data_IF_246513408223
#
_entry.id   IF_246513408223
#
_cell.length_a   1.000
_cell.length_b   1.000
_cell.length_c   1.000
_cell.angle_alpha   90.00
_cell.angle_beta   90.00
_cell.angle_gamma   90.00
#
_symmetry.space_group_name_H-M   'P 1'
#
loop_
_entity.id
_entity.type
_entity.pdbx_description
1 polymer ?
#
# COMPACT_ATOMS: atom_id res chain seq x y z
N UNK A 1 29.27 12.82 4.51
CA UNK A 1 28.97 12.97 6.26
C UNK A 1 28.28 14.28 6.83
N UNK A 2 26.75 13.66 6.62
CA UNK A 2 26.20 12.96 7.82
C UNK A 2 24.76 12.24 7.70
N UNK A 3 25.47 11.47 6.32
CA UNK A 3 23.82 11.04 5.60
C UNK A 3 23.39 9.66 6.82
N UNK A 4 23.16 9.34 8.18
CA UNK A 4 22.87 8.31 8.78
C UNK A 4 22.03 8.74 9.56
N UNK A 5 21.87 9.89 9.87
CA UNK A 5 20.77 10.67 10.94
C UNK A 5 19.09 9.99 10.93
N UNK A 6 18.66 9.28 11.24
CA UNK A 6 16.66 9.38 11.23
C UNK A 6 16.75 10.28 12.29
N UNK A 7 15.16 10.36 12.68
CA UNK A 7 14.22 11.05 12.98
C UNK A 7 13.40 9.57 14.18
N UNK A 8 13.79 9.94 15.20
CA UNK A 8 12.73 8.70 16.19
C UNK A 8 11.67 9.31 16.78
N UNK A 9 10.47 9.16 16.76
CA UNK A 9 9.42 9.35 16.99
C UNK A 9 8.64 8.46 17.60
N UNK A 10 8.57 8.81 19.17
CA UNK A 10 7.84 7.88 19.91
C UNK A 10 6.50 8.78 20.50
N UNK A 11 5.13 7.95 20.62
CA UNK A 11 4.13 8.33 21.26
C UNK A 11 4.55 7.98 22.83
N UNK A 12 4.83 9.48 23.29
CA UNK A 12 4.38 9.72 24.94
C UNK A 12 2.98 9.84 25.55
N UNK A 13 2.04 10.06 24.77
CA UNK A 13 0.43 10.60 25.38
C UNK A 13 -0.34 9.96 23.97
N UNK A 14 -1.06 8.85 25.00
CA UNK A 14 -2.69 9.12 24.15
C UNK A 14 -2.91 10.10 23.77
N UNK A 15 -3.94 10.85 22.45
CA UNK A 15 -4.93 11.20 21.90
C UNK A 15 -6.00 11.09 22.95
N UNK A 16 -6.87 12.28 23.07
CA UNK A 16 -7.95 12.57 23.72
C UNK A 16 -9.35 11.53 22.75
N UNK A 17 -9.29 12.04 21.23
CA UNK A 17 -10.09 11.13 20.33
C UNK A 17 -8.94 10.54 19.19
N UNK A 18 -9.18 10.91 17.99
CA UNK A 18 -7.97 10.25 17.27
C UNK A 18 -7.43 11.49 16.44
N UNK A 19 -5.94 11.01 16.68
CA UNK A 19 -4.78 11.60 16.08
C UNK A 19 -4.69 12.13 14.92
N UNK A 20 -5.28 13.31 14.09
CA UNK A 20 -4.98 13.71 12.73
C UNK A 20 -3.89 14.06 12.08
N UNK A 21 -2.77 13.25 11.09
CA UNK A 21 -1.43 13.94 10.59
C UNK A 21 -1.91 14.56 9.69
N UNK A 22 -2.45 15.33 8.86
CA UNK A 22 -2.89 15.75 7.65
C UNK A 22 -2.44 16.99 7.13
N UNK A 23 -2.51 17.34 8.42
CA UNK A 23 -1.51 18.75 8.68
C UNK A 23 -0.01 19.18 8.67
N UNK A 24 0.68 18.19 8.60
CA UNK A 24 1.98 17.99 8.69
C UNK A 24 2.45 18.06 7.08
N UNK A 25 3.22 19.12 6.64
CA UNK A 25 4.12 18.97 5.17
C UNK A 25 5.17 18.63 5.19
N UNK A 26 5.35 17.01 5.17
CA UNK A 26 6.51 16.15 5.19
C UNK A 26 7.68 17.13 4.13
N UNK A 27 7.61 17.56 3.25
CA UNK A 27 8.68 17.98 2.38
C UNK A 27 9.60 19.23 3.92
N UNK A 28 9.08 19.54 4.93
CA UNK A 28 10.25 20.76 5.63
C UNK A 28 10.10 19.96 6.99
N UNK A 29 8.95 18.65 7.46
CA UNK A 29 9.20 18.29 8.56
C UNK A 29 10.48 17.63 9.35
N UNK A 30 11.10 16.80 8.52
CA UNK A 30 12.49 16.28 8.66
C UNK A 30 13.37 17.75 9.47
N UNK A 31 13.42 18.60 8.85
CA UNK A 31 14.16 19.69 8.82
C UNK A 31 14.10 20.72 10.25
N UNK A 32 12.61 21.06 10.35
CA UNK A 32 11.96 21.53 11.25
C UNK A 32 11.91 20.81 12.82
N UNK A 33 11.81 19.46 12.21
CA UNK A 33 12.14 18.88 14.14
C UNK A 33 13.69 18.77 14.56
N UNK A 34 14.28 18.67 13.11
CA UNK A 34 16.26 18.51 13.81
C UNK A 34 16.34 20.08 14.20
N UNK A 35 16.41 21.24 13.80
CA UNK A 35 16.83 22.43 13.89
C UNK A 35 16.58 22.94 15.60
N UNK A 36 15.65 22.49 16.28
CA UNK A 36 15.12 22.49 17.32
C UNK A 36 14.62 24.48 17.55
N UNK A 37 14.33 24.73 16.09
CA UNK A 37 13.42 25.76 16.72
C UNK A 37 12.52 25.39 16.63
N UNK A 38 11.85 25.55 17.90
CA UNK A 38 10.72 25.17 18.53
C UNK A 38 9.80 25.69 17.19
N UNK A 39 9.07 24.68 16.67
CA UNK A 39 8.21 25.01 15.08
C UNK A 39 6.91 24.43 14.97
N UNK A 40 6.16 25.40 15.43
CA UNK A 40 4.53 25.02 14.57
C UNK A 40 4.08 23.72 14.42
N UNK A 41 4.59 22.82 14.14
CA UNK A 41 4.19 21.58 13.79
C UNK A 41 2.89 21.74 14.39
N UNK A 42 2.04 21.52 14.09
CA UNK A 42 0.44 20.81 14.70
C UNK A 42 -0.25 19.74 14.39
N UNK A 43 -0.77 19.21 14.87
CA UNK A 43 -1.83 18.02 14.40
C UNK A 43 -3.50 17.88 15.06
N UNK A 44 -4.11 17.53 14.36
CA UNK A 44 -5.22 17.41 14.90
C UNK A 44 -5.69 16.15 16.37
N UNK A 45 -6.42 17.13 17.35
CA UNK A 45 -6.99 16.10 18.18
C UNK A 45 -8.41 16.15 18.30
N UNK A 46 -9.06 15.52 17.48
CA UNK A 46 -10.44 15.56 16.79
C UNK A 46 -10.65 17.15 16.04
N UNK A 47 -11.04 18.31 16.30
CA UNK A 47 -11.35 19.43 15.93
C UNK A 47 -10.21 19.89 16.41
N UNK A 48 -9.17 19.92 17.46
CA UNK A 48 -8.50 20.64 18.45
C UNK A 48 -7.17 21.00 17.62
N UNK A 49 -6.71 21.88 17.12
CA UNK A 49 -5.03 22.04 16.56
C UNK A 49 -4.11 22.10 18.20
N UNK A 50 -3.31 21.19 17.73
CA UNK A 50 -2.19 20.69 19.00
C UNK A 50 -1.06 20.80 18.67
N UNK A 51 0.02 21.22 19.57
CA UNK A 51 1.48 20.47 18.94
C UNK A 51 2.13 19.26 19.25
N UNK A 52 2.42 19.01 17.84
CA UNK A 52 3.03 17.83 17.83
C UNK A 52 3.72 17.21 18.59
N UNK A 53 4.42 17.67 19.35
CA UNK A 53 5.06 17.45 20.64
C UNK A 53 4.79 17.21 21.86
N UNK A 54 3.36 17.74 22.15
CA UNK A 54 2.53 17.15 22.98
C UNK A 54 2.12 15.68 22.91
N UNK A 55 2.00 14.97 21.65
CA UNK A 55 1.84 13.64 21.39
C UNK A 55 3.18 12.98 21.53
N UNK A 56 4.33 13.45 21.08
CA UNK A 56 5.72 12.35 20.35
C UNK A 56 6.63 13.37 21.01
N UNK A 57 7.45 12.60 21.45
CA UNK A 57 9.04 12.82 21.72
C UNK A 57 10.41 12.76 20.75
N UNK A 58 10.53 13.22 20.65
CA UNK A 58 11.75 13.64 19.44
C UNK A 58 13.34 13.41 19.68
N UNK A 59 13.52 12.18 18.72
CA UNK A 59 15.25 12.38 19.39
C UNK A 59 16.14 11.68 17.59
N UNK A 60 16.96 12.25 18.28
CA UNK A 60 17.75 11.78 16.32
C UNK A 60 18.28 10.39 16.86
N UNK A 61 18.48 9.18 15.94
CA UNK A 61 18.40 7.94 15.94
C UNK A 61 19.60 7.47 14.58
N UNK A 62 20.36 6.68 14.72
CA UNK A 62 21.55 6.11 13.50
C UNK A 62 20.03 4.92 12.92
N UNK A 63 20.61 5.08 11.64
CA UNK A 63 19.83 4.12 10.52
C UNK A 63 20.09 2.62 10.64
N UNK A 64 21.18 2.44 11.58
CA UNK A 64 21.42 1.29 11.55
C UNK A 64 21.18 0.44 12.81
N UNK A 65 20.19 0.92 13.47
CA UNK A 65 19.75 0.04 14.42
C UNK A 65 17.99 -0.29 13.78
N UNK A 66 17.98 0.03 12.75
CA UNK A 66 16.71 -0.42 11.98
C UNK A 66 16.75 -0.79 10.78
N UNK A 67 15.69 -1.99 10.89
CA UNK A 67 15.93 -2.80 9.23
C UNK A 67 14.45 -1.70 8.26
N UNK A 68 14.58 -0.79 7.50
CA UNK A 68 14.62 -1.00 6.64
C UNK A 68 14.16 -1.62 5.37
N UNK A 69 13.44 -2.08 5.06
CA UNK A 69 13.54 -3.02 3.80
C UNK A 69 13.88 -3.01 2.72
N UNK A 70 14.89 -3.39 2.03
CA UNK A 70 15.50 -3.89 0.96
C UNK A 70 14.61 -3.18 -0.07
N UNK A 71 14.44 -2.38 -0.50
CA UNK A 71 13.38 -1.65 -1.95
C UNK A 71 13.24 -2.69 -2.71
N UNK A 72 11.71 -3.28 -3.22
CA UNK A 72 11.56 -4.08 -4.00
C UNK A 72 11.75 -3.29 -5.81
N UNK A 73 12.74 -3.83 -6.30
CA UNK A 73 13.41 -3.67 -7.60
C UNK A 73 14.58 -2.33 -7.53
N UNK A 74 15.09 -3.21 -8.67
CA UNK A 74 16.75 -2.71 -9.08
C UNK A 74 17.74 -1.60 -8.50
N UNK A 75 18.82 -1.83 -8.34
CA UNK A 75 19.92 -1.12 -7.58
C UNK A 75 20.13 0.35 -8.14
N UNK A 76 19.76 0.29 -9.66
CA UNK A 76 20.19 2.20 -9.69
C UNK A 76 19.33 2.56 -9.43
N UNK A 77 17.94 2.38 -8.95
CA UNK A 77 16.84 3.32 -8.04
C UNK A 77 16.97 3.19 -6.54
N UNK A 78 18.15 2.30 -6.05
CA UNK A 78 18.58 2.46 -4.86
C UNK A 78 19.38 3.63 -4.29
N UNK A 79 20.25 4.13 -5.17
CA UNK A 79 21.61 5.27 -4.76
C UNK A 79 20.76 7.00 -5.27
N UNK A 80 19.65 7.11 -5.74
CA UNK A 80 18.74 7.99 -5.70
C UNK A 80 17.72 8.22 -4.34
N UNK A 81 17.57 6.99 -3.95
CA UNK A 81 17.01 6.53 -2.37
C UNK A 81 17.56 7.11 -1.13
N UNK A 82 19.21 6.96 -1.54
CA UNK A 82 19.89 7.02 -0.03
C UNK A 82 20.12 8.50 0.18
N UNK A 83 19.08 9.43 -0.06
CA UNK A 83 19.33 10.88 0.16
C UNK A 83 17.79 10.99 1.01
N UNK A 84 17.16 10.12 0.92
CA UNK A 84 15.40 10.46 1.61
C UNK A 84 15.69 10.49 2.83
N UNK A 85 14.95 11.45 3.47
CA UNK A 85 14.40 11.79 4.90
C UNK A 85 13.71 10.05 5.60
N UNK A 86 14.52 9.77 6.68
CA UNK A 86 14.25 8.65 7.27
C UNK A 86 13.96 8.49 8.88
N UNK A 87 12.49 8.41 8.84
CA UNK A 87 11.46 8.64 10.29
C UNK A 87 11.07 7.37 10.85
N UNK A 88 11.44 7.24 11.89
CA UNK A 88 10.78 5.80 12.77
C UNK A 88 10.03 6.47 13.27
N UNK A 89 8.41 6.14 13.53
CA UNK A 89 7.59 6.03 14.54
C UNK A 89 7.52 4.51 15.23
N UNK A 90 7.52 5.07 16.68
CA UNK A 90 7.57 4.25 17.71
C UNK A 90 6.04 4.16 18.67
N UNK A 91 5.83 2.86 19.46
CA UNK A 91 4.53 2.95 19.88
C UNK A 91 3.42 2.03 19.34
N UNK A 92 2.44 2.05 19.95
CA UNK A 92 0.77 2.06 19.47
C UNK A 92 -0.03 3.24 19.15
N UNK A 93 -0.06 3.26 17.92
CA UNK A 93 -0.61 4.28 16.82
C UNK A 93 -2.14 4.05 16.50
N UNK A 94 -2.89 2.91 17.06
CA UNK A 94 -3.90 2.69 16.50
C UNK A 94 -4.99 4.09 16.21
N UNK A 95 -4.90 4.69 17.30
CA UNK A 95 -5.74 5.79 17.04
C UNK A 95 -5.02 7.31 16.01
N UNK A 96 -4.18 6.90 15.15
CA UNK A 96 -3.73 7.75 14.78
C UNK A 96 -3.24 7.84 13.47
N UNK A 97 -4.30 8.65 12.55
CA UNK A 97 -4.42 9.06 10.95
C UNK A 97 -3.47 9.84 10.02
N UNK A 98 -3.67 9.76 8.94
CA UNK A 98 -2.82 10.43 7.90
C UNK A 98 -1.68 10.28 7.78
N UNK A 99 -0.86 9.57 8.72
CA UNK A 99 0.70 9.01 8.75
C UNK A 99 1.12 9.21 7.08
N UNK A 100 2.01 10.22 6.60
CA UNK A 100 2.36 9.79 5.40
C UNK A 100 1.64 10.43 4.86
N UNK A 101 0.45 11.22 4.67
CA UNK A 101 -0.34 12.14 3.91
C UNK A 101 0.03 12.74 2.97
N UNK A 102 0.11 12.82 1.46
CA UNK A 102 0.71 13.49 0.90
C UNK A 102 2.62 13.39 0.64
N UNK A 103 3.12 12.33 1.09
CA UNK A 103 4.55 12.52 1.51
C UNK A 103 5.54 12.19 -0.12
N UNK A 104 6.47 12.99 -0.09
CA UNK A 104 7.38 12.70 -0.69
C UNK A 104 8.92 12.69 -0.23
N UNK A 105 9.37 11.61 -0.74
CA UNK A 105 11.10 11.36 -0.95
C UNK A 105 11.36 10.68 0.41
N UNK A 106 10.75 10.45 0.78
CA UNK A 106 10.55 10.27 2.65
C UNK A 106 10.58 8.21 2.85
N UNK A 107 11.56 7.90 4.01
CA UNK A 107 11.24 6.49 4.12
C UNK A 107 10.70 6.39 5.63
N UNK A 108 9.81 5.84 6.18
CA UNK A 108 8.91 6.01 7.50
C UNK A 108 9.15 4.59 7.79
N UNK A 109 9.50 4.52 8.92
CA UNK A 109 9.38 3.24 9.25
C UNK A 109 8.26 3.08 10.67
N UNK A 110 7.25 2.39 10.74
CA UNK A 110 6.03 2.22 11.95
C UNK A 110 6.44 1.11 12.80
N UNK A 111 7.00 1.24 14.18
CA UNK A 111 7.51 -0.41 14.90
C UNK A 111 5.91 -0.25 15.70
N UNK A 112 4.75 -0.58 15.08
CA UNK A 112 3.45 -1.49 15.71
C UNK A 112 2.16 -1.21 15.13
N UNK A 113 1.21 -0.76 15.05
CA UNK A 113 0.15 -0.92 14.61
C UNK A 113 -0.15 1.25 14.48
N UNK A 114 -0.77 0.46 13.42
CA UNK A 114 -1.62 2.10 12.83
C UNK A 114 -2.57 2.74 12.71
N UNK A 115 -3.17 3.80 12.39
CA UNK A 115 -5.13 3.91 12.11
C UNK A 115 -4.72 3.74 10.21
N UNK A 116 -6.00 5.13 10.68
CA UNK A 116 -6.28 5.12 9.07
C UNK A 116 -5.55 5.98 8.01
N UNK A 117 -6.24 5.78 7.21
CA UNK A 117 -5.31 6.61 5.92
C UNK A 117 -3.73 6.88 5.62
N UNK A 118 -3.22 6.02 6.69
CA UNK A 118 -1.55 5.94 6.41
C UNK A 118 -1.05 5.57 4.55
N UNK A 119 -0.35 6.69 4.23
CA UNK A 119 0.27 6.91 3.17
C UNK A 119 -0.88 7.27 2.21
N UNK A 120 -2.35 7.95 2.51
CA UNK A 120 -3.14 8.11 1.42
C UNK A 120 -2.29 9.47 0.44
N UNK A 121 -2.68 9.32 -0.42
CA UNK A 121 -1.95 10.29 -1.60
C UNK A 121 -0.38 10.49 -1.82
N UNK A 122 0.02 9.58 -0.82
CA UNK A 122 1.47 9.02 -1.00
C UNK A 122 2.36 9.48 -2.55
N UNK A 123 3.32 10.13 -2.68
CA UNK A 123 4.04 10.34 -4.51
C UNK A 123 4.92 9.62 -4.88
N UNK A 124 5.88 9.51 -3.59
CA UNK A 124 7.40 8.87 -3.67
C UNK A 124 7.87 8.61 -2.09
N UNK A 125 9.05 7.67 -2.47
CA UNK A 125 9.60 7.21 -0.59
C UNK A 125 8.95 5.94 -0.88
N UNK A 126 9.04 5.37 0.66
CA UNK A 126 8.99 4.27 1.30
C UNK A 126 7.90 4.30 3.07
N UNK A 127 6.38 3.57 2.67
CA UNK A 127 6.17 3.56 4.40
C UNK A 127 6.85 2.15 4.25
N UNK A 128 7.05 1.35 5.73
CA UNK A 128 6.83 0.33 6.49
C UNK A 128 6.37 0.47 7.22
N UNK A 129 5.11 -0.94 7.64
CA UNK A 129 4.45 -0.91 8.80
C UNK A 129 4.31 -2.38 9.06
N UNK A 130 5.32 -2.46 10.29
CA UNK A 130 5.34 -3.56 10.95
C UNK A 130 4.34 -4.57 11.90
N UNK A 131 3.09 -3.76 11.93
CA UNK A 131 2.08 -4.17 12.08
C UNK A 131 0.69 -4.38 11.28
N UNK A 132 -0.19 -4.03 11.78
CA UNK A 132 -1.58 -3.85 10.96
C UNK A 132 -1.90 -1.93 11.24
N UNK A 133 -2.22 -1.66 9.99
CA UNK A 133 -3.14 -0.49 9.62
C UNK A 133 -5.14 -0.50 9.68
N UNK A 134 -5.43 0.28 9.59
CA UNK A 134 -6.74 0.43 9.33
C UNK A 134 -7.43 0.97 8.28
N UNK A 135 -8.32 1.57 8.09
CA UNK A 135 -8.53 1.87 6.58
C UNK A 135 -8.04 3.15 5.53
N UNK A 136 -8.21 2.46 4.18
CA UNK A 136 -8.02 3.98 3.46
C UNK A 136 -6.46 3.60 3.16
N UNK A 137 -5.51 2.47 4.12
CA UNK A 137 -4.16 2.26 3.26
C UNK A 137 -3.82 2.73 2.37
N UNK A 138 -2.60 3.66 1.70
CA UNK A 138 -2.70 4.01 0.27
C UNK A 138 -3.40 4.28 -0.57
N UNK A 139 -4.72 5.43 0.38
CA UNK A 139 -5.44 5.39 -0.57
C UNK A 139 -5.56 6.61 -2.06
N UNK A 140 -5.50 6.48 -2.77
CA UNK A 140 -5.31 7.67 -4.14
C UNK A 140 -3.73 7.24 -4.10
N UNK A 141 -2.70 6.26 -3.63
CA UNK A 141 -1.16 6.76 -3.95
C UNK A 141 -0.96 6.76 -5.17
N UNK A 142 -0.11 7.58 -5.53
CA UNK A 142 0.86 7.61 -6.75
C UNK A 142 1.99 7.04 -6.93
N UNK A 143 2.66 6.91 -6.43
CA UNK A 143 4.09 6.03 -6.34
C UNK A 143 4.68 5.69 -5.21
N UNK A 144 5.73 5.23 -5.15
CA UNK A 144 6.69 4.67 -3.70
C UNK A 144 6.33 3.75 -3.67
N UNK A 145 6.41 2.87 -2.39
CA UNK A 145 5.96 1.19 -1.47
C UNK A 145 5.89 1.80 -0.53
N UNK A 146 4.38 1.00 -0.21
CA UNK A 146 3.78 0.91 0.90
C UNK A 146 3.68 -0.28 1.24
N UNK A 147 4.29 -1.17 2.52
CA UNK A 147 4.38 -2.58 2.91
C UNK A 147 3.92 -2.31 4.39
N UNK A 148 2.63 -3.62 4.39
CA UNK A 148 2.15 -3.52 5.47
C UNK A 148 2.63 -5.21 6.13
N UNK A 149 3.13 -5.24 7.09
CA UNK A 149 3.30 -7.00 7.82
C UNK A 149 1.91 -7.35 8.41
N UNK A 150 1.28 -6.65 8.88
CA UNK A 150 0.28 -7.52 8.82
C UNK A 150 -1.26 -6.91 8.16
N UNK A 151 -2.38 -6.56 8.68
CA UNK A 151 -3.58 -6.69 8.13
C UNK A 151 -3.85 -5.25 8.21
N UNK A 152 -4.73 -5.26 6.87
CA UNK A 152 -5.59 -3.55 6.33
C UNK A 152 -6.90 -3.80 6.63
N UNK A 153 -7.47 -2.44 6.83
CA UNK A 153 -8.80 -2.27 6.98
C UNK A 153 -9.70 -2.23 5.21
N UNK A 154 -10.70 -1.73 5.34
CA UNK A 154 -11.73 -1.83 4.52
C UNK A 154 -10.28 -0.46 3.14
N UNK A 155 -11.15 -0.37 1.80
CA UNK A 155 -10.99 0.73 1.21
C UNK A 155 -8.61 0.74 1.12
N UNK A 156 -7.80 -0.14 1.29
CA UNK A 156 -6.64 -0.18 1.05
C UNK A 156 -6.42 -0.27 -0.43
N UNK A 157 -5.71 1.39 -0.91
CA UNK A 157 -5.55 1.53 -2.24
C UNK A 157 -6.72 1.57 -2.96
N UNK A 158 -7.86 2.16 -2.14
CA UNK A 158 -9.12 2.12 -2.97
C UNK A 158 -9.12 4.04 -2.86
N UNK A 159 -10.02 4.62 -3.92
CA UNK A 159 -10.55 5.93 -3.77
C UNK A 159 -11.16 6.36 -3.06
N UNK A 160 -10.72 7.99 -2.60
CA UNK A 160 -11.41 8.47 -1.30
C UNK A 160 -12.78 8.58 -1.74
N UNK A 161 -13.98 8.72 -0.41
CA UNK A 161 -15.53 8.75 -0.78
C UNK A 161 -15.37 10.70 -1.54
N UNK A 162 -16.13 10.38 -2.82
CA UNK A 162 -16.49 11.43 -4.04
C UNK A 162 -15.24 11.37 -5.05
N UNK A 163 -13.93 10.74 -4.75
CA UNK A 163 -13.01 10.44 -5.98
C UNK A 163 -13.20 9.80 -6.82
N UNK A 164 -12.27 9.96 -8.21
CA UNK A 164 -12.98 9.68 -9.28
C UNK A 164 -11.55 8.08 -9.34
N UNK A 165 -10.54 8.45 -8.35
CA UNK A 165 -9.35 7.51 -9.12
C UNK A 165 -9.13 7.12 -7.44
N UNK A 166 -8.74 5.92 -7.51
CA UNK A 166 -7.56 4.66 -6.37
C UNK A 166 -6.12 5.21 -6.29
N UNK A 167 -5.46 4.26 -6.34
CA UNK A 167 -4.34 3.83 -6.60
C UNK A 167 -3.96 4.43 -7.85
N UNK A 168 -3.33 5.30 -8.42
CA UNK A 168 -2.87 5.46 -9.62
C UNK A 168 -1.23 5.33 -9.99
N UNK A 169 -0.62 5.00 -8.88
CA UNK A 169 0.81 4.10 -9.49
C UNK A 169 1.25 3.68 -8.00
N UNK A 170 2.73 3.20 -8.07
CA UNK A 170 3.31 2.93 -6.77
C UNK A 170 3.41 1.31 -6.36
N UNK A 171 3.66 0.45 -5.34
CA UNK A 171 3.40 -0.51 -4.74
C UNK A 171 3.13 -0.78 -3.60
N UNK A 172 2.09 -1.24 -3.48
CA UNK A 172 1.47 -1.76 -2.38
C UNK A 172 0.93 -3.20 -1.38
N UNK A 173 1.89 -3.67 -0.47
CA UNK A 173 2.49 -5.09 -0.05
C UNK A 173 1.72 -5.46 1.09
N UNK A 174 0.26 -6.46 1.36
CA UNK A 174 -0.04 -6.37 2.56
C UNK A 174 0.39 -8.07 2.97
N UNK A 175 1.01 -8.50 4.01
CA UNK A 175 1.37 -9.56 4.09
C UNK A 175 0.28 -10.70 4.69
N UNK A 176 -0.74 -9.91 5.41
CA UNK A 176 -1.69 -10.13 6.18
C UNK A 176 -3.01 -10.39 5.14
N UNK A 177 -4.04 -9.99 5.58
CA UNK A 177 -5.26 -10.04 5.09
C UNK A 177 -5.81 -8.53 4.55
N UNK A 178 -6.40 -8.26 3.40
CA UNK A 178 -6.96 -7.04 3.31
C UNK A 178 -8.69 -7.06 3.32
N UNK A 179 -8.95 -5.85 4.10
CA UNK A 179 -10.85 -6.01 3.90
C UNK A 179 -10.97 -5.72 2.63
N UNK A 180 -12.78 -5.22 2.95
CA UNK A 180 -13.59 -5.22 1.58
C UNK A 180 -13.10 -3.64 0.74
N UNK A 181 -13.50 -3.86 -0.46
CA UNK A 181 -13.20 -2.41 -1.36
C UNK A 181 -11.80 -2.91 -1.36
N UNK A 182 -10.60 -3.82 -1.03
CA UNK A 182 -9.25 -3.58 -1.68
C UNK A 182 -9.13 -3.04 -3.10
N UNK A 183 -8.48 -2.03 -3.71
CA UNK A 183 -7.99 -2.00 -4.60
C UNK A 183 -9.13 -1.35 -5.20
N UNK A 184 -10.28 -0.34 -4.84
CA UNK A 184 -11.66 -0.08 -5.81
C UNK A 184 -11.48 1.11 -6.31
N UNK A 185 -11.29 1.03 -7.70
CA UNK A 185 -11.03 2.02 -8.69
C UNK A 185 -9.44 2.70 -8.90
N UNK A 186 -8.45 1.00 -8.40
CA UNK A 186 -7.21 1.28 -8.84
C UNK A 186 -7.17 1.74 -10.36
N UNK A 187 -5.98 2.29 -10.50
CA UNK A 187 -6.04 3.28 -11.91
C UNK A 187 -4.36 2.36 -12.64
N UNK A 188 -3.31 2.76 -11.59
CA UNK A 188 -2.20 2.03 -11.95
C UNK A 188 -1.43 1.66 -11.08
N UNK A 189 -0.29 1.07 -11.47
CA UNK A 189 0.71 0.59 -9.78
C UNK A 189 0.55 -0.82 -9.25
N UNK A 190 1.16 -1.67 -8.68
CA UNK A 190 1.44 -2.94 -8.36
C UNK A 190 0.36 -3.25 -6.85
N UNK A 191 -0.59 -4.14 -6.93
CA UNK A 191 -1.24 -4.50 -5.12
C UNK A 191 -1.12 -5.94 -5.07
N UNK A 192 -0.74 -6.05 -4.05
CA UNK A 192 -0.28 -7.60 -3.41
C UNK A 192 -1.10 -7.93 -1.92
N UNK A 193 -1.76 -8.64 -1.79
CA UNK A 193 -1.94 -9.41 -0.65
C UNK A 193 -1.64 -11.02 -0.34
N UNK A 194 -0.89 -10.95 0.61
CA UNK A 194 -0.60 -12.74 1.00
C UNK A 194 -1.63 -13.57 1.41
N UNK A 195 -2.66 -13.14 1.75
CA UNK A 195 -3.57 -13.58 2.60
C UNK A 195 -4.72 -13.11 1.88
N UNK A 196 -6.57 -13.27 2.26
CA UNK A 196 -7.21 -13.17 1.85
C UNK A 196 -8.14 -11.41 1.92
N UNK A 197 -8.42 -11.61 0.77
CA UNK A 197 -9.48 -10.16 0.81
C UNK A 197 -10.74 -10.03 0.95
N UNK A 198 -11.69 -8.82 1.40
CA UNK A 198 -12.87 -8.74 1.43
C UNK A 198 -13.59 -8.91 0.09
N UNK A 199 -15.11 -8.46 0.57
CA UNK A 199 -16.19 -8.53 -0.52
C UNK A 199 -15.26 -6.91 -1.27
N UNK A 200 -16.16 -6.48 -2.51
CA UNK A 200 -15.97 -5.84 -3.65
C UNK A 200 -14.24 -5.43 -4.29
N UNK A 201 -13.54 -6.48 -4.08
CA UNK A 201 -11.89 -6.88 -4.22
C UNK A 201 -11.79 -5.79 -5.71
N UNK A 202 -11.16 -4.98 -5.90
CA UNK A 202 -10.73 -4.34 -7.26
C UNK A 202 -11.99 -4.22 -7.83
N UNK A 203 -13.71 -3.36 -7.30
CA UNK A 203 -14.14 -3.01 -7.86
C UNK A 203 -13.80 -1.88 -8.83
N UNK A 204 -14.99 -1.51 -9.61
CA UNK A 204 -14.42 -0.35 -10.20
C UNK A 204 -13.06 -0.57 -10.88
N UNK A 205 -12.27 -0.96 -11.16
CA UNK A 205 -10.74 -1.12 -11.19
C UNK A 205 -10.75 -0.69 -12.98
N UNK A 206 -10.08 0.27 -13.00
CA UNK A 206 -9.89 1.26 -14.25
C UNK A 206 -8.56 0.33 -14.92
N UNK A 207 -7.37 -0.03 -14.42
CA UNK A 207 -6.50 -0.32 -14.80
C UNK A 207 -5.23 -0.55 -13.76
N UNK A 208 -4.33 -0.92 -13.70
CA UNK A 208 -3.30 -2.15 -12.86
C UNK A 208 -3.11 -2.95 -12.65
N UNK A 209 -2.23 -3.67 -11.87
CA UNK A 209 -2.11 -5.30 -11.44
C UNK A 209 -2.90 -5.26 -9.74
N UNK A 210 -3.10 -6.28 -9.39
CA UNK A 210 -3.51 -6.98 -8.47
C UNK A 210 -3.54 -8.30 -8.19
N UNK A 211 -2.45 -8.71 -6.81
CA UNK A 211 -1.89 -9.92 -6.67
C UNK A 211 -2.71 -10.34 -5.44
N UNK A 212 -3.19 -11.44 -4.91
CA UNK A 212 -3.80 -12.54 -3.93
C UNK A 212 -3.29 -13.53 -4.04
N UNK A 213 -2.29 -13.87 -3.12
CA UNK A 213 -2.45 -15.09 -2.51
C UNK A 213 -3.54 -16.25 -1.40
N UNK A 214 -4.46 -15.52 -0.98
CA UNK A 214 -5.56 -16.25 -0.47
C UNK A 214 -6.87 -16.20 -1.44
N UNK A 215 -8.01 -16.11 -1.01
CA UNK A 215 -9.20 -16.11 -1.16
C UNK A 215 -9.48 -14.50 -1.81
N UNK A 216 -10.97 -14.55 -2.37
CA UNK A 216 -11.53 -13.29 -2.52
C UNK A 216 -12.71 -13.56 -1.95
N UNK A 217 -13.29 -12.60 -1.36
CA UNK A 217 -14.59 -12.01 -1.00
C UNK A 217 -15.98 -12.14 -2.83
N UNK A 218 -17.21 -12.04 -2.34
CA UNK A 218 -18.37 -11.91 -3.10
C UNK A 218 -17.82 -10.19 -3.94
N UNK A 219 -17.95 -10.50 -5.34
CA UNK A 219 -18.25 -9.30 -6.31
C UNK A 219 -17.07 -9.01 -6.94
N UNK A 220 -15.82 -9.92 -6.51
CA UNK A 220 -14.21 -9.34 -7.10
C UNK A 220 -14.80 -9.01 -8.20
N UNK A 221 -13.85 -7.89 -8.99
CA UNK A 221 -13.70 -7.52 -10.14
C UNK A 221 -14.95 -6.70 -11.12
N UNK A 222 -16.12 -6.60 -9.94
CA UNK A 222 -17.17 -5.85 -10.53
C UNK A 222 -17.02 -4.62 -11.05
N UNK A 223 -17.33 -4.33 -11.85
CA UNK A 223 -17.23 -3.15 -13.02
C UNK A 223 -15.81 -3.00 -13.37
N UNK A 224 -14.80 -3.63 -13.16
CA UNK A 224 -13.64 -3.75 -13.69
C UNK A 224 -13.90 -3.32 -14.89
N UNK A 225 -12.97 -2.42 -15.54
CA UNK A 225 -12.84 -1.79 -17.54
C UNK A 225 -11.12 -2.12 -17.92
N UNK A 226 -10.25 -2.57 -17.18
CA UNK A 226 -8.86 -3.08 -17.43
C UNK A 226 -8.41 -3.52 -16.76
N UNK A 227 -6.85 -4.19 -16.63
CA UNK A 227 -6.20 -4.13 -15.98
C UNK A 227 -6.38 -6.04 -15.45
N UNK A 228 -4.97 -6.53 -14.75
CA UNK A 228 -4.93 -7.73 -14.36
C UNK A 228 -5.19 -8.41 -13.18
N UNK A 229 -6.16 -9.13 -12.66
CA UNK A 229 -6.42 -9.51 -11.49
C UNK A 229 -5.61 -11.13 -11.10
N UNK A 230 -4.62 -10.96 -10.41
CA UNK A 230 -4.06 -12.73 -10.12
C UNK A 230 -4.49 -13.26 -9.13
N UNK A 231 -4.74 -14.69 -9.00
CA UNK A 231 -4.55 -14.92 -7.54
C UNK A 231 -4.05 -16.39 -7.80
N UNK A 232 -3.39 -16.83 -6.85
CA UNK A 232 -2.65 -17.84 -6.27
C UNK A 232 -3.20 -19.18 -5.93
N UNK A 233 -4.51 -18.92 -5.74
CA UNK A 233 -5.52 -20.40 -5.34
C UNK A 233 -6.77 -19.89 -6.10
N UNK A 234 -7.33 -21.31 -6.92
CA UNK A 234 -8.29 -20.96 -7.55
C UNK A 234 -9.47 -20.18 -6.99
N UNK A 235 -10.03 -19.32 -7.84
CA UNK A 235 -11.51 -18.47 -7.56
C UNK A 235 -12.23 -19.49 -8.87
N UNK A 236 -13.79 -19.16 -8.11
CA UNK A 236 -15.34 -19.46 -8.66
C UNK A 236 -15.30 -18.05 -9.53
N UNK A 237 -15.70 -18.41 -10.73
CA UNK A 237 -15.69 -17.23 -12.12
C UNK A 237 -17.12 -17.46 -12.19
N UNK A 238 -18.08 -16.72 -12.85
CA UNK A 238 -19.02 -16.56 -13.26
C UNK A 238 -18.57 -16.68 -14.63
N UNK A 239 -19.17 -17.48 -15.95
CA UNK A 239 -19.60 -17.37 -17.04
C UNK A 239 -19.35 -16.32 -17.83
N UNK A 240 -20.37 -15.71 -17.19
CA UNK A 240 -21.55 -14.64 -17.50
C UNK A 240 -20.54 -13.11 -17.58
N UNK A 241 -19.67 -13.16 -16.75
CA UNK A 241 -19.19 -11.56 -16.05
C UNK A 241 -17.50 -12.71 -16.61
N UNK A 242 -16.90 -13.39 -16.85
CA UNK A 242 -15.65 -13.32 -17.43
C UNK A 242 -15.79 -14.60 -18.08
N UNK A 243 -14.59 -14.52 -19.17
CA UNK A 243 -14.47 -15.84 -19.82
C UNK A 243 -13.64 -16.32 -20.59
N UNK A 244 -13.23 -17.68 -20.22
CA UNK A 244 -11.93 -17.86 -20.92
C UNK A 244 -11.27 -17.75 -21.72
N UNK A 245 -10.57 -17.33 -22.18
CA UNK A 245 -9.36 -17.40 -23.70
C UNK A 245 -8.29 -17.69 -23.72
N UNK A 246 -7.70 -18.25 -25.03
CA UNK A 246 -6.69 -18.95 -25.12
C UNK A 246 -5.95 -18.09 -25.98
N UNK A 247 -6.13 -16.68 -26.14
CA UNK A 247 -4.68 -16.07 -27.12
C UNK A 247 -3.38 -16.03 -26.06
N UNK A 248 -2.30 -15.99 -26.51
CA UNK A 248 -0.83 -16.36 -26.19
C UNK A 248 -1.14 -14.71 -25.48
N UNK A 249 -0.37 -14.63 -24.04
CA UNK A 249 0.25 -14.17 -23.56
C UNK A 249 1.37 -13.91 -22.75
N UNK A 250 2.36 -15.41 -23.22
CA UNK A 250 3.53 -15.65 -22.67
C UNK A 250 4.47 -14.33 -22.76
N UNK A 251 4.42 -13.47 -23.75
CA UNK A 251 5.48 -12.61 -23.58
C UNK A 251 5.18 -11.72 -22.34
N UNK A 252 3.78 -11.23 -22.18
CA UNK A 252 3.03 -10.68 -20.98
C UNK A 252 3.89 -11.33 -19.72
N UNK A 253 3.36 -12.74 -19.56
CA UNK A 253 3.36 -13.13 -18.32
C UNK A 253 4.99 -13.26 -18.09
N UNK A 254 6.12 -13.32 -19.46
CA UNK A 254 7.15 -13.31 -18.95
C UNK A 254 8.10 -12.33 -18.25
N UNK A 255 6.99 -10.80 -18.45
CA UNK A 255 7.71 -9.58 -17.75
C UNK A 255 6.97 -9.49 -16.67
N UNK A 256 5.90 -10.24 -16.46
CA UNK A 256 4.91 -9.73 -14.93
C UNK A 256 5.33 -10.93 -14.27
N UNK A 257 6.33 -11.92 -14.41
CA UNK A 257 6.46 -12.93 -13.36
C UNK A 257 7.35 -12.49 -12.50
N UNK A 258 8.68 -11.98 -13.09
CA UNK A 258 9.79 -11.00 -12.14
C UNK A 258 9.13 -10.54 -11.00
N UNK A 259 8.25 -9.57 -11.44
CA UNK A 259 7.50 -8.48 -10.41
C UNK A 259 6.81 -9.74 -9.23
N UNK A 260 5.99 -10.37 -9.24
CA UNK A 260 5.48 -11.55 -8.92
C UNK A 260 6.44 -11.99 -7.42
N UNK A 261 7.61 -12.53 -7.92
CA UNK A 261 8.75 -13.13 -7.74
C UNK A 261 9.31 -11.90 -6.61
N UNK A 262 9.74 -10.85 -7.18
CA UNK A 262 10.27 -9.51 -6.66
C UNK A 262 9.41 -9.50 -4.42
N UNK A 263 8.19 -10.06 -4.79
CA UNK A 263 7.61 -9.74 -3.69
C UNK A 263 7.40 -10.74 -2.61
N UNK A 264 8.46 -12.11 -2.82
CA UNK A 264 8.77 -13.12 -1.94
C UNK A 264 7.25 -13.90 -1.12
N UNK A 265 5.92 -13.85 -2.08
CA UNK A 265 5.08 -14.07 -1.39
C UNK A 265 4.78 -15.27 -1.61
N UNK A 266 3.44 -15.99 -1.29
CA UNK A 266 2.75 -17.10 -1.73
C UNK A 266 2.03 -17.55 -2.72
N UNK A 267 3.07 -16.66 -4.12
CA UNK A 267 2.89 -16.98 -5.12
C UNK A 267 3.57 -17.93 -6.12
N UNK A 268 4.30 -18.76 -5.40
CA UNK A 268 5.24 -20.04 -6.62
C UNK A 268 4.95 -21.08 -7.10
N UNK A 269 3.50 -21.30 -7.03
CA UNK A 269 2.58 -22.49 -7.80
C UNK A 269 2.39 -21.85 -9.11
N UNK A 270 2.20 -20.48 -8.92
CA UNK A 270 1.61 -19.30 -11.03
C UNK A 270 3.03 -19.71 -11.89
N UNK A 271 3.97 -20.16 -10.74
CA UNK A 271 5.09 -19.25 -11.68
C UNK A 271 5.55 -21.08 -12.47
N UNK A 272 5.52 -21.85 -12.39
CA UNK A 272 6.32 -22.77 -12.93
C UNK A 272 5.29 -22.99 -14.32
N UNK A 273 3.97 -22.92 -14.05
CA UNK A 273 2.86 -23.09 -15.47
C UNK A 273 1.97 -21.78 -15.73
N UNK A 274 1.99 -21.45 -17.01
CA UNK A 274 0.73 -19.70 -16.73
C UNK A 274 -0.39 -19.96 -16.58
N UNK A 275 -0.76 -19.31 -15.90
CA UNK A 275 -1.94 -19.28 -15.60
C UNK A 275 -3.56 -19.87 -16.79
N UNK A 276 -4.77 -20.38 -16.76
CA UNK A 276 -5.71 -19.79 -17.21
C UNK A 276 -5.89 -18.49 -16.86
N UNK A 277 -6.05 -17.59 -18.43
CA UNK A 277 -6.37 -16.34 -18.67
C UNK A 277 -8.19 -16.22 -18.88
N UNK A 278 -8.63 -15.45 -18.20
CA UNK A 278 -10.06 -15.08 -18.36
C UNK A 278 -10.17 -13.38 -18.57
N UNK A 279 -11.10 -12.97 -19.42
CA UNK A 279 -11.34 -11.53 -19.59
C UNK A 279 -12.65 -11.11 -19.56
N UNK A 280 -12.68 -9.84 -18.69
CA UNK A 280 -14.19 -9.60 -18.25
C UNK A 280 -14.18 -8.04 -18.03
N UNK A 281 -14.35 -7.76 -16.82
CA UNK A 281 -15.98 -7.49 -17.00
C UNK A 281 -16.83 -7.19 -17.93
N UNK A 282 -17.81 -8.36 -18.92
CA UNK A 282 -18.12 -8.36 -20.16
C UNK A 282 -19.31 -7.23 -20.07
N UNK A 283 -19.87 -6.90 -18.82
CA UNK A 283 -20.78 -5.65 -18.53
C UNK A 283 -19.97 -4.35 -18.58
N UNK A 284 -19.13 -4.07 -18.53
CA UNK A 284 -18.40 -3.07 -18.68
C UNK A 284 -16.84 -3.55 -19.82
N UNK A 285 -17.51 -3.90 -20.57
CA UNK A 285 -16.56 -3.67 -22.31
C UNK A 285 -15.73 -4.79 -22.44
N UNK A 286 -14.97 -5.96 -21.31
CA UNK A 286 -14.42 -7.33 -21.02
C UNK A 286 -13.24 -7.12 -21.87
N UNK A 287 -12.14 -5.24 -21.49
CA UNK A 287 -10.79 -5.38 -21.49
C UNK A 287 -9.85 -5.78 -20.40
N UNK A 288 -10.53 -5.93 -19.14
CA UNK A 288 -9.90 -6.59 -18.01
C UNK A 288 -9.70 -8.01 -17.73
N UNK A 289 -9.30 -8.66 -17.15
CA UNK A 289 -8.14 -9.79 -17.09
C UNK A 289 -8.34 -10.55 -15.65
N UNK A 290 -8.88 -11.46 -15.75
CA UNK A 290 -8.12 -12.32 -14.10
C UNK A 290 -7.30 -13.51 -14.53
N UNK A 291 -6.08 -13.95 -13.72
CA UNK A 291 -5.31 -15.10 -13.85
C UNK A 291 -5.68 -15.94 -12.84
N UNK A 292 -6.03 -17.16 -13.31
CA UNK A 292 -6.23 -18.16 -11.91
C UNK A 292 -5.35 -19.78 -12.14
N UNK A 293 -5.14 -19.73 -11.45
CA UNK A 293 -4.12 -21.14 -11.58
C UNK A 293 -4.87 -22.21 -12.26
N UNK A 294 -4.09 -22.77 -12.70
CA UNK A 294 -4.42 -24.32 -13.60
C UNK A 294 -4.78 -24.92 -12.20
N UNK A 295 -5.97 -26.03 -12.46
CA UNK A 295 -6.10 -26.83 -11.41
C UNK A 295 -4.96 -28.01 -11.48
N UNK A 296 -4.09 -28.10 -11.33
CA UNK A 296 -3.54 -29.67 -11.04
C UNK A 296 -4.30 -30.73 -10.07
N UNK A 297 -4.91 -31.68 -11.23
CA UNK A 297 -5.63 -32.49 -10.31
C UNK A 297 -4.87 -33.53 -10.01
#
# INVERSE_FOLDING_TARGET
MNSNKILELSLIKKPDFRLDLSTIKWDDFFETLISKKKSYVTVLDGFREKPFEEFFSVKQGNEYDYDFPPHFYFQEISDKRKSFKKIVFQGDLHEVDFLGFKSKDTHILINGHIGNYVGCMMQTGSITIKGSAGHFVGAMMAGGSLIVNGDVGNYAGANLTGEMEGMVGGYLSVKGNAGNNFCRRMRRGFAFVFGDVGDFFANDMVAGSAIVGGSAGKMWGYGMRRGTIIFAKYQVVSPHVFKETYHDYSSYWGLLKPVIESFNGPFPNLINVPPKRFVGDLAFGGKGECLLPRITT
#
